data_IF_009833877637
#
_entry.id   IF_009833877637
#
_cell.length_a   1.000
_cell.length_b   1.000
_cell.length_c   1.000
_cell.angle_alpha   90.00
_cell.angle_beta   90.00
_cell.angle_gamma   90.00
#
_symmetry.space_group_name_H-M   'P 1'
#
loop_
_entity.id
_entity.type
_entity.pdbx_description
1 polymer ?
#
# COMPACT_ATOMS: atom_id res chain seq x y z
N UNK A 1 63.15 -14.74 43.95
CA UNK A 1 62.23 -16.12 44.39
C UNK A 1 62.18 -16.92 42.70
N UNK A 2 62.78 -17.62 41.96
CA UNK A 2 62.85 -18.29 40.80
C UNK A 2 62.41 -19.54 41.06
N UNK A 3 60.82 -19.86 40.35
CA UNK A 3 60.58 -21.07 40.39
C UNK A 3 60.61 -21.38 38.99
N UNK A 4 61.65 -22.52 38.28
CA UNK A 4 61.44 -22.92 37.44
C UNK A 4 60.73 -24.43 37.36
N UNK A 5 59.88 -24.41 36.16
CA UNK A 5 59.02 -26.05 36.22
C UNK A 5 59.44 -26.09 34.62
N UNK A 6 59.39 -27.09 34.47
CA UNK A 6 60.25 -28.30 33.34
C UNK A 6 59.19 -28.74 32.07
N UNK A 7 59.71 -28.99 31.52
CA UNK A 7 59.08 -29.25 30.31
C UNK A 7 58.87 -30.85 30.25
N UNK A 8 57.44 -31.07 29.40
CA UNK A 8 57.35 -32.21 29.72
C UNK A 8 56.90 -32.54 27.76
N UNK A 9 57.76 -33.10 27.01
CA UNK A 9 57.11 -33.25 25.57
C UNK A 9 56.22 -34.35 25.50
N UNK A 10 55.14 -33.57 24.79
CA UNK A 10 53.78 -34.43 24.14
C UNK A 10 54.37 -34.61 22.88
N UNK A 11 54.75 -35.67 21.67
CA UNK A 11 54.37 -35.66 20.36
C UNK A 11 52.46 -35.84 19.82
N UNK A 12 51.99 -34.75 20.05
CA UNK A 12 50.70 -35.72 19.46
C UNK A 12 50.83 -35.79 17.84
N UNK A 13 50.60 -36.79 17.80
CA UNK A 13 50.41 -37.66 16.34
C UNK A 13 49.24 -36.90 15.71
N UNK A 14 49.40 -36.16 14.57
CA UNK A 14 48.97 -35.37 13.92
C UNK A 14 47.69 -36.24 13.12
N UNK A 15 46.66 -36.81 13.59
CA UNK A 15 45.78 -37.51 12.36
C UNK A 15 45.44 -36.92 11.89
N UNK A 16 45.93 -36.52 10.47
CA UNK A 16 45.18 -35.91 9.27
C UNK A 16 43.68 -36.58 9.07
N UNK A 17 42.72 -36.17 9.25
CA UNK A 17 41.49 -37.40 8.89
C UNK A 17 40.84 -36.29 7.37
N UNK A 18 41.65 -36.72 6.42
CA UNK A 18 40.78 -36.23 5.10
C UNK A 18 39.71 -36.27 5.10
N UNK A 19 38.85 -35.11 5.59
CA UNK A 19 37.51 -35.44 5.46
C UNK A 19 37.77 -35.50 3.59
N UNK A 20 36.77 -36.83 3.41
CA UNK A 20 36.47 -36.70 1.94
C UNK A 20 35.00 -35.77 1.80
N UNK A 21 35.35 -34.70 1.43
CA UNK A 21 34.42 -33.52 1.03
C UNK A 21 33.40 -34.59 0.02
N UNK A 22 32.26 -34.85 -0.16
CA UNK A 22 31.35 -35.33 -0.71
C UNK A 22 31.12 -33.93 -1.74
N UNK A 23 30.98 -34.35 -2.57
CA UNK A 23 30.79 -33.26 -4.07
C UNK A 23 29.32 -33.03 -3.70
N UNK A 24 29.00 -32.26 -2.62
CA UNK A 24 27.67 -31.89 -2.56
C UNK A 24 26.59 -32.52 -4.28
N UNK A 25 25.30 -32.82 -3.31
CA UNK A 25 24.27 -33.54 -4.34
C UNK A 25 23.75 -31.83 -5.03
N UNK A 26 24.55 -30.78 -5.04
CA UNK A 26 24.03 -29.54 -5.88
C UNK A 26 25.25 -29.20 -6.93
N UNK A 27 25.03 -28.81 -8.07
CA UNK A 27 25.98 -28.01 -9.48
C UNK A 27 25.48 -26.67 -9.08
N UNK A 28 26.74 -26.40 -9.40
CA UNK A 28 26.26 -24.49 -9.65
C UNK A 28 25.68 -24.23 -10.79
N UNK A 29 25.03 -23.55 -11.14
CA UNK A 29 24.60 -23.01 -12.41
C UNK A 29 25.80 -21.73 -12.81
N UNK A 30 26.85 -22.13 -13.83
CA UNK A 30 27.64 -21.18 -14.17
C UNK A 30 27.86 -21.09 -15.63
N UNK A 31 28.33 -20.17 -15.82
CA UNK A 31 28.01 -19.60 -17.38
C UNK A 31 27.16 -18.29 -18.06
N UNK A 32 27.65 -17.24 -18.32
CA UNK A 32 26.86 -16.40 -18.85
C UNK A 32 25.52 -16.61 -19.55
N UNK A 33 25.97 -17.58 -20.72
CA UNK A 33 24.95 -18.47 -21.54
C UNK A 33 23.74 -18.98 -20.88
N UNK A 34 24.51 -19.94 -20.24
CA UNK A 34 23.84 -21.28 -19.47
C UNK A 34 22.85 -20.17 -18.58
N UNK A 35 23.05 -18.97 -17.51
CA UNK A 35 22.02 -18.02 -17.24
C UNK A 35 21.16 -17.22 -17.60
N UNK A 36 21.73 -17.00 -18.85
CA UNK A 36 20.66 -15.84 -19.85
C UNK A 36 19.65 -17.14 -20.28
N UNK A 37 20.29 -18.43 -20.62
CA UNK A 37 19.06 -19.52 -21.46
C UNK A 37 18.16 -19.98 -19.83
N UNK A 38 18.63 -19.82 -19.11
CA UNK A 38 17.79 -20.37 -17.49
C UNK A 38 16.78 -19.51 -17.50
N UNK A 39 17.00 -17.73 -17.20
CA UNK A 39 15.70 -17.01 -16.93
C UNK A 39 15.51 -16.60 -17.87
N UNK A 40 15.61 -16.77 -18.88
CA UNK A 40 14.99 -16.26 -20.32
C UNK A 40 13.51 -17.02 -20.57
N UNK A 41 12.49 -16.28 -20.43
CA UNK A 41 10.93 -17.03 -20.46
C UNK A 41 10.50 -17.54 -19.04
N UNK A 42 11.25 -17.36 -17.77
CA UNK A 42 11.29 -17.87 -16.76
C UNK A 42 10.20 -17.29 -16.08
N UNK A 43 9.08 -17.93 -15.31
CA UNK A 43 8.13 -17.79 -14.67
C UNK A 43 8.11 -18.29 -13.02
N UNK A 44 8.51 -17.48 -11.97
CA UNK A 44 8.71 -17.57 -10.79
C UNK A 44 7.43 -17.79 -10.35
N UNK A 45 6.80 -18.43 -9.63
CA UNK A 45 5.16 -18.03 -8.79
C UNK A 45 5.07 -18.54 -7.44
N UNK A 46 4.44 -17.69 -6.72
CA UNK A 46 4.51 -17.66 -5.51
C UNK A 46 3.02 -17.91 -4.70
N UNK A 47 2.14 -18.01 -3.54
CA UNK A 47 1.20 -18.39 -3.27
C UNK A 47 0.82 -17.35 -2.16
N UNK A 48 -0.06 -16.39 -2.30
CA UNK A 48 -0.10 -14.78 -1.00
C UNK A 48 -1.31 -15.81 -0.53
N UNK A 49 -1.50 -15.13 0.78
CA UNK A 49 -2.04 -15.13 1.55
C UNK A 49 -3.42 -14.69 1.04
N UNK A 50 -4.43 -15.14 1.08
CA UNK A 50 -5.82 -15.24 0.38
C UNK A 50 -5.94 -16.20 -0.70
N UNK A 51 -4.98 -17.26 -1.52
CA UNK A 51 -4.92 -18.23 -2.49
C UNK A 51 -4.60 -17.55 -3.61
N UNK A 52 -4.67 -16.05 -3.70
CA UNK A 52 -3.87 -15.77 -5.30
C UNK A 52 -2.45 -16.18 -5.04
N UNK A 53 -2.17 -16.53 -6.67
CA UNK A 53 -0.67 -16.58 -6.97
C UNK A 53 -0.41 -15.36 -7.42
N UNK A 54 0.99 -14.49 -6.97
CA UNK A 54 2.00 -13.50 -6.90
C UNK A 54 2.88 -14.57 -8.57
N UNK A 55 3.20 -13.76 -9.39
CA UNK A 55 4.51 -14.24 -10.60
C UNK A 55 5.67 -13.31 -10.90
N UNK A 56 6.20 -13.73 -10.96
CA UNK A 56 7.55 -13.19 -11.51
C UNK A 56 7.71 -13.63 -12.89
N UNK A 57 7.55 -12.66 -14.05
CA UNK A 57 7.64 -12.57 -15.28
C UNK A 57 9.00 -12.84 -15.68
N UNK A 58 10.36 -13.08 -16.12
CA UNK A 58 11.19 -12.76 -16.82
C UNK A 58 11.47 -12.92 -18.55
N UNK A 59 11.57 -11.62 -19.52
CA UNK A 59 11.25 -12.27 -21.07
C UNK A 59 13.25 -12.13 -21.57
N UNK A 60 13.21 -12.75 -22.74
CA UNK A 60 14.43 -12.61 -22.97
C UNK A 60 15.29 -11.38 -23.35
N UNK A 61 14.81 -9.92 -23.83
CA UNK A 61 15.00 -8.81 -23.72
C UNK A 61 15.98 -8.36 -23.00
N UNK A 62 15.73 -9.25 -21.19
CA UNK A 62 16.38 -8.56 -20.11
C UNK A 62 15.25 -7.37 -19.20
N UNK A 63 13.95 -7.45 -19.40
CA UNK A 63 12.82 -7.01 -18.86
C UNK A 63 12.12 -8.61 -18.03
N UNK A 64 11.30 -7.86 -16.91
CA UNK A 64 10.67 -9.05 -15.93
C UNK A 64 9.59 -7.97 -15.66
N UNK A 65 8.68 -8.64 -14.85
CA UNK A 65 7.23 -7.76 -14.52
C UNK A 65 6.88 -8.93 -13.43
N UNK A 66 6.85 -8.38 -12.17
CA UNK A 66 6.40 -8.99 -11.07
C UNK A 66 4.86 -8.43 -11.07
N UNK A 67 3.76 -8.93 -10.63
CA UNK A 67 2.50 -9.36 -10.64
C UNK A 67 2.20 -9.66 -9.31
N UNK A 68 1.72 -9.16 -8.21
CA UNK A 68 0.94 -9.65 -6.87
C UNK A 68 0.01 -8.57 -6.33
N UNK A 69 -1.02 -9.26 -5.73
CA UNK A 69 -1.58 -7.97 -4.90
C UNK A 69 -2.33 -7.40 -5.79
N UNK A 70 -2.92 -7.72 -7.25
CA UNK A 70 -3.05 -6.66 -8.47
C UNK A 70 -2.18 -5.71 -9.10
N UNK A 71 -0.88 -5.36 -7.92
CA UNK A 71 -0.31 -4.62 -8.31
C UNK A 71 0.75 -5.11 -9.64
N UNK A 72 1.55 -4.12 -10.28
CA UNK A 72 2.28 -4.65 -11.35
C UNK A 72 3.67 -3.77 -11.09
N UNK A 73 4.69 -4.45 -10.94
CA UNK A 73 5.83 -3.89 -10.74
C UNK A 73 6.78 -3.92 -11.89
N UNK A 74 7.40 -3.67 -12.39
CA UNK A 74 8.40 -3.47 -13.88
C UNK A 74 10.12 -4.18 -13.16
N UNK A 75 10.43 -4.84 -14.49
CA UNK A 75 11.95 -5.14 -13.49
C UNK A 75 12.55 -5.25 -14.88
N UNK A 76 14.30 -5.06 -14.62
CA UNK A 76 14.89 -5.29 -15.54
C UNK A 76 16.25 -6.80 -15.04
N UNK A 77 16.61 -7.67 -15.95
CA UNK A 77 17.91 -8.69 -15.53
C UNK A 77 18.78 -8.43 -16.50
N UNK A 78 19.86 -8.77 -15.64
CA UNK A 78 21.27 -8.94 -16.59
C UNK A 78 22.51 -9.91 -15.30
N UNK A 79 23.11 -10.72 -16.19
CA UNK A 79 24.19 -11.49 -15.92
C UNK A 79 25.30 -10.53 -15.19
N UNK A 80 25.65 -10.75 -13.96
CA UNK A 80 27.28 -10.02 -13.73
C UNK A 80 27.76 -11.10 -13.12
N UNK A 81 29.32 -10.77 -14.02
CA UNK A 81 30.56 -12.04 -14.20
C UNK A 81 29.43 -13.36 -14.55
N UNK A 82 30.22 -14.62 -14.41
CA UNK A 82 29.43 -15.66 -15.15
C UNK A 82 29.11 -16.83 -14.06
N UNK A 83 28.64 -16.04 -12.67
CA UNK A 83 27.67 -17.09 -11.31
C UNK A 83 26.73 -16.26 -10.94
N UNK A 84 26.74 -15.08 -11.37
CA UNK A 84 25.29 -14.37 -10.67
C UNK A 84 24.36 -13.41 -11.54
N UNK A 85 22.89 -14.04 -11.66
CA UNK A 85 21.36 -12.93 -11.91
C UNK A 85 21.24 -12.27 -11.50
N UNK A 86 21.41 -10.82 -11.72
CA UNK A 86 20.85 -9.62 -10.73
C UNK A 86 19.81 -9.33 -11.63
N UNK A 87 18.28 -8.94 -10.41
CA UNK A 87 16.91 -8.18 -10.87
C UNK A 87 16.98 -6.67 -10.34
N UNK A 88 16.68 -5.83 -11.34
CA UNK A 88 16.96 -5.13 -10.60
C UNK A 88 15.20 -4.13 -10.60
N UNK A 89 15.05 -3.02 -9.93
CA UNK A 89 13.82 -2.31 -9.69
C UNK A 89 14.35 -0.86 -10.16
N UNK A 90 13.47 0.04 -9.89
CA UNK A 90 13.92 1.87 -9.89
C UNK A 90 15.10 2.13 -8.73
N UNK A 91 15.17 1.29 -7.98
CA UNK A 91 15.89 2.04 -6.59
C UNK A 91 16.84 0.90 -6.41
N UNK A 92 16.49 -0.40 -6.53
CA UNK A 92 17.52 -1.70 -5.83
C UNK A 92 17.70 -2.24 -6.82
N UNK A 93 19.22 -3.43 -6.92
CA UNK A 93 19.80 -4.23 -7.29
C UNK A 93 19.78 -5.55 -7.05
N UNK A 94 18.80 -7.02 -6.69
CA UNK A 94 19.37 -7.92 -5.71
C UNK A 94 19.89 -9.04 -7.00
N UNK A 95 21.23 -9.46 -6.51
CA UNK A 95 21.72 -10.50 -7.29
C UNK A 95 21.51 -11.87 -6.65
N UNK A 96 21.91 -12.71 -7.18
CA UNK A 96 21.34 -14.37 -6.82
C UNK A 96 22.17 -15.50 -7.57
N UNK A 97 22.63 -16.51 -6.83
CA UNK A 97 23.31 -17.75 -7.50
C UNK A 97 22.27 -18.47 -7.51
N UNK A 98 22.54 -19.72 -8.37
CA UNK A 98 21.29 -20.82 -8.57
C UNK A 98 22.33 -22.23 -8.52
N UNK A 99 22.34 -23.10 -8.19
CA UNK A 99 22.04 -24.19 -7.99
C UNK A 99 21.27 -25.50 -8.42
N UNK A 100 21.24 -26.37 -8.89
CA UNK A 100 20.66 -27.65 -9.36
C UNK A 100 21.12 -28.80 -8.81
N UNK A 101 20.10 -29.61 -8.47
CA UNK A 101 20.17 -30.86 -7.85
C UNK A 101 20.53 -31.90 -8.67
N UNK A 102 21.67 -32.70 -8.46
CA UNK A 102 22.32 -33.72 -9.26
C UNK A 102 21.71 -35.07 -8.82
N UNK A 103 20.55 -35.24 -7.90
CA UNK A 103 19.96 -36.18 -8.05
C UNK A 103 18.40 -36.12 -7.64
N UNK A 104 17.71 -34.80 -7.89
CA UNK A 104 16.51 -34.76 -7.98
C UNK A 104 15.98 -33.95 -9.01
N UNK A 105 16.09 -34.24 -10.32
CA UNK A 105 15.50 -33.66 -11.51
C UNK A 105 14.64 -32.62 -11.48
N UNK A 106 14.99 -31.07 -11.74
CA UNK A 106 13.68 -30.39 -11.52
C UNK A 106 14.08 -29.82 -10.60
N UNK A 107 14.73 -30.03 -9.31
CA UNK A 107 15.02 -29.16 -7.85
C UNK A 107 15.86 -28.31 -8.27
N UNK A 108 15.92 -26.95 -7.64
CA UNK A 108 17.03 -25.95 -7.69
C UNK A 108 17.21 -24.90 -6.55
N UNK A 109 17.99 -24.62 -6.52
CA UNK A 109 18.22 -23.30 -5.17
C UNK A 109 18.80 -22.30 -5.30
N UNK A 110 18.12 -21.06 -5.20
CA UNK A 110 18.81 -19.85 -5.33
C UNK A 110 18.66 -19.36 -3.82
N UNK A 111 20.31 -18.69 -3.79
CA UNK A 111 21.04 -18.01 -2.85
C UNK A 111 21.02 -16.32 -3.08
N UNK A 112 20.30 -15.23 -2.67
CA UNK A 112 20.34 -13.77 -2.49
C UNK A 112 21.66 -13.46 -2.35
N UNK A 113 22.27 -12.94 -2.93
CA UNK A 113 24.42 -12.54 -2.87
C UNK A 113 24.48 -11.87 -1.22
N UNK A 114 23.17 -10.58 -1.24
CA UNK A 114 23.58 -10.15 -0.39
C UNK A 114 22.97 -10.20 1.41
N UNK A 115 21.79 -11.40 1.58
CA UNK A 115 21.42 -11.86 3.05
C UNK A 115 21.66 -13.54 2.82
N UNK A 116 22.32 -13.99 2.11
CA UNK A 116 23.00 -15.22 2.14
C UNK A 116 21.70 -16.42 2.57
N UNK A 117 19.88 -15.89 2.04
CA UNK A 117 19.28 -16.59 2.50
C UNK A 117 19.20 -17.44 1.21
N UNK A 118 19.02 -19.15 1.44
CA UNK A 118 18.52 -20.18 0.18
C UNK A 118 17.66 -20.20 0.11
N UNK A 119 16.85 -20.68 -1.15
CA UNK A 119 14.93 -20.81 -1.15
C UNK A 119 15.49 -22.12 -1.91
N UNK A 120 14.54 -22.88 -1.51
CA UNK A 120 14.53 -24.36 -2.94
C UNK A 120 13.35 -24.25 -3.37
N UNK A 121 13.36 -24.61 -4.68
CA UNK A 121 12.18 -24.50 -5.64
C UNK A 121 12.21 -25.67 -6.63
N UNK A 122 11.09 -26.12 -6.97
CA UNK A 122 11.01 -26.56 -8.31
C UNK A 122 10.79 -26.28 -10.05
N UNK A 123 11.09 -26.80 -10.60
CA UNK A 123 10.90 -26.08 -11.74
C UNK A 123 10.64 -27.52 -13.00
N UNK A 124 9.58 -26.72 -13.66
CA UNK A 124 9.04 -27.23 -14.37
C UNK A 124 8.51 -26.76 -15.95
N UNK A 125 9.19 -26.49 -17.05
CA UNK A 125 9.08 -26.42 -18.33
C UNK A 125 8.44 -24.25 -18.21
N UNK A 126 10.12 -23.96 -17.36
CA UNK A 126 10.08 -22.43 -17.13
C UNK A 126 9.13 -21.69 -16.24
N UNK A 127 8.92 -23.10 -15.30
CA UNK A 127 7.82 -22.46 -14.24
C UNK A 127 8.53 -22.77 -12.84
N UNK A 128 9.23 -21.96 -11.88
CA UNK A 128 9.67 -22.02 -10.95
C UNK A 128 8.50 -21.96 -9.93
N UNK A 129 8.25 -22.92 -8.54
CA UNK A 129 7.58 -22.52 -7.34
C UNK A 129 8.73 -22.98 -6.54
N UNK A 130 8.40 -22.36 -5.38
CA UNK A 130 9.24 -22.25 -3.84
C UNK A 130 8.53 -24.11 -3.71
N UNK A 131 9.59 -24.80 -2.81
CA UNK A 131 8.65 -26.24 -2.34
C UNK A 131 8.10 -25.63 -1.23
N UNK A 132 8.71 -24.80 -0.08
CA UNK A 132 8.13 -24.28 1.03
C UNK A 132 7.44 -23.24 1.41
N UNK A 133 6.77 -22.86 2.68
CA UNK A 133 6.19 -21.44 2.52
C UNK A 133 7.29 -20.29 2.48
N UNK A 134 7.10 -19.24 1.67
CA UNK A 134 8.40 -18.14 1.49
C UNK A 134 7.59 -17.50 2.54
N UNK A 135 7.58 -17.21 4.07
CA UNK A 135 6.89 -16.03 5.00
C UNK A 135 8.22 -14.97 5.00
N UNK A 136 9.31 -15.55 5.30
CA UNK A 136 10.62 -14.53 5.38
C UNK A 136 11.41 -14.21 3.54
N UNK A 137 10.49 -13.21 3.21
CA UNK A 137 11.28 -12.47 2.52
C UNK A 137 11.71 -11.23 2.90
N UNK A 138 12.86 -10.85 2.85
CA UNK A 138 13.45 -9.30 3.67
C UNK A 138 12.31 -7.96 2.99
N UNK A 139 12.77 -6.63 3.27
CA UNK A 139 11.93 -5.68 2.76
C UNK A 139 11.94 -5.30 1.11
N UNK A 140 13.69 -5.93 0.89
CA UNK A 140 14.27 -5.89 -0.69
C UNK A 140 13.13 -6.56 -1.40
N UNK A 141 12.24 -7.22 -1.34
CA UNK A 141 11.79 -8.31 -2.35
C UNK A 141 12.29 -9.39 -2.83
N UNK A 142 12.25 -10.25 -3.96
CA UNK A 142 12.66 -11.13 -4.62
C UNK A 142 12.37 -11.63 -6.05
N UNK A 143 12.30 -12.64 -6.82
CA UNK A 143 12.39 -13.00 -8.07
C UNK A 143 10.43 -12.82 -8.27
N UNK A 144 9.73 -13.04 -7.40
CA UNK A 144 8.33 -13.03 -7.10
C UNK A 144 7.68 -12.23 -6.44
N UNK A 145 8.37 -11.37 -5.78
CA UNK A 145 8.11 -10.60 -4.14
C UNK A 145 8.32 -9.40 -4.76
N UNK A 146 7.55 -7.87 -5.04
CA UNK A 146 8.19 -6.73 -4.69
C UNK A 146 8.48 -6.19 -3.54
N UNK A 147 9.29 -5.38 -3.61
CA UNK A 147 10.01 -4.57 -2.30
C UNK A 147 8.61 -3.85 -1.38
N UNK A 148 9.23 -3.63 -0.32
CA UNK A 148 8.58 -3.00 0.45
C UNK A 148 7.90 -1.55 -0.35
N UNK A 149 8.76 -1.21 -0.94
CA UNK A 149 9.06 0.17 -1.21
C UNK A 149 8.41 0.22 -2.32
N UNK A 150 8.17 -0.88 -3.17
CA UNK A 150 7.41 -0.74 -4.54
C UNK A 150 5.68 -0.69 -4.19
N UNK A 151 5.66 -1.70 -2.95
CA UNK A 151 4.14 -1.59 -2.44
C UNK A 151 3.82 -0.38 -1.85
N UNK A 152 4.95 0.01 -1.55
CA UNK A 152 4.59 1.52 -0.19
C UNK A 152 4.41 2.87 -1.44
N UNK A 153 4.63 2.70 -2.43
CA UNK A 153 4.65 3.57 -3.84
C UNK A 153 3.53 3.02 -4.25
N UNK A 154 3.29 1.83 -4.63
CA UNK A 154 1.82 1.57 -5.70
C UNK A 154 0.53 1.59 -4.19
N UNK A 155 0.95 1.87 -2.91
CA UNK A 155 -0.39 2.26 -1.85
C UNK A 155 -0.48 3.67 -1.61
N UNK A 156 0.43 4.80 -2.38
CA UNK A 156 0.35 5.73 -2.32
C UNK A 156 -0.31 6.59 -3.42
N UNK A 157 -0.10 5.73 -4.54
CA UNK A 157 -1.47 5.82 -5.87
C UNK A 157 -2.83 5.69 -5.13
N UNK A 158 -3.41 7.09 -5.59
CA UNK A 158 -4.52 7.01 -5.56
C UNK A 158 -5.26 6.29 -6.60
N UNK A 159 -4.90 5.77 -7.67
CA UNK A 159 -5.40 4.97 -8.69
C UNK A 159 -5.27 3.41 -8.49
N UNK A 160 -4.37 3.14 -7.03
CA UNK A 160 -3.72 1.58 -7.01
C UNK A 160 -4.64 0.33 -7.44
N UNK A 161 -4.23 -0.56 -8.41
CA UNK A 161 -4.92 -1.97 -8.42
C UNK A 161 -5.26 -2.53 -7.47
N UNK A 162 -4.19 -2.03 -5.82
CA UNK A 162 -4.18 -3.10 -5.05
C UNK A 162 -5.37 -2.84 -3.98
N UNK A 163 -6.36 -3.74 -4.11
CA UNK A 163 -7.32 -4.04 -2.84
C UNK A 163 -6.79 -3.82 -1.57
N UNK A 164 -7.44 -2.82 -0.35
CA UNK A 164 -7.06 -2.28 0.48
C UNK A 164 -8.52 -1.98 1.34
N UNK A 165 -8.67 -2.54 2.72
CA UNK A 165 -9.21 -2.39 3.89
C UNK A 165 -9.14 -1.26 4.48
N UNK A 166 -9.68 0.15 3.96
CA UNK A 166 -9.35 1.11 4.91
C UNK A 166 -9.84 1.31 6.42
N UNK A 167 -9.12 1.41 7.57
CA UNK A 167 -9.60 1.86 8.89
C UNK A 167 -9.30 2.87 9.25
N UNK A 168 -9.69 4.46 9.60
CA UNK A 168 -9.10 5.20 10.02
C UNK A 168 -9.95 5.46 11.52
N UNK A 169 -9.31 5.82 12.60
CA UNK A 169 -9.46 6.49 13.45
C UNK A 169 -9.03 8.16 13.75
N UNK A 170 -10.22 9.19 13.52
CA UNK A 170 -9.89 9.97 14.07
C UNK A 170 -10.74 10.78 15.06
N UNK A 171 -9.85 11.81 15.97
CA UNK A 171 -10.21 12.20 17.06
C UNK A 171 -10.39 13.80 16.71
N UNK A 172 -11.27 14.14 17.02
CA UNK A 172 -11.44 15.57 16.49
C UNK A 172 -11.69 16.49 17.60
N UNK A 173 -11.06 17.52 17.38
CA UNK A 173 -11.56 18.96 18.96
C UNK A 173 -12.27 19.80 17.72
N UNK A 174 -12.98 20.77 18.27
CA UNK A 174 -13.81 21.72 17.67
C UNK A 174 -13.98 23.18 18.43
N UNK A 175 -14.01 23.88 17.52
CA UNK A 175 -13.96 25.37 18.20
C UNK A 175 -15.54 26.03 17.67
N UNK A 176 -15.71 27.40 17.52
CA UNK A 176 -16.62 28.43 16.92
C UNK A 176 -17.18 29.52 18.48
N UNK A 177 -18.12 30.12 17.43
CA UNK A 177 -18.80 31.24 18.40
C UNK A 177 -19.78 30.53 19.27
N UNK A 178 -20.53 29.42 19.09
CA UNK A 178 -21.66 29.14 19.73
C UNK A 178 -21.18 28.44 21.56
N UNK A 179 -21.78 28.70 22.40
CA UNK A 179 -21.62 28.31 23.84
C UNK A 179 -21.05 26.97 24.03
N UNK A 180 -20.13 26.79 24.72
CA UNK A 180 -19.42 25.75 24.52
C UNK A 180 -18.42 24.99 23.98
N UNK A 181 -18.96 26.00 22.25
CA UNK A 181 -18.14 24.88 21.48
C UNK A 181 -16.41 24.64 20.99
N UNK A 182 -15.66 25.27 21.92
CA UNK A 182 -14.14 25.32 22.65
C UNK A 182 -13.99 23.86 23.56
N UNK A 183 -15.03 23.31 23.82
CA UNK A 183 -15.07 22.25 25.37
C UNK A 183 -15.56 20.84 24.24
N UNK A 184 -15.99 21.48 22.81
CA UNK A 184 -16.42 19.49 22.29
C UNK A 184 -15.52 19.05 21.76
N UNK A 185 -15.60 17.90 21.60
CA UNK A 185 -14.70 16.22 21.17
C UNK A 185 -15.50 15.54 20.35
N UNK A 186 -15.05 15.14 19.29
CA UNK A 186 -15.51 13.72 18.74
C UNK A 186 -14.32 12.80 18.52
N UNK A 187 -15.15 11.17 18.06
CA UNK A 187 -14.15 10.54 17.66
C UNK A 187 -15.13 9.75 16.39
N UNK A 188 -14.66 9.09 15.13
CA UNK A 188 -14.85 9.22 14.39
C UNK A 188 -14.31 7.93 14.12
N UNK A 189 -15.27 6.45 13.57
CA UNK A 189 -14.35 5.51 12.77
C UNK A 189 -14.83 5.38 11.20
N UNK A 190 -13.67 5.96 10.59
CA UNK A 190 -14.27 5.79 9.26
C UNK A 190 -13.66 4.49 8.27
N UNK A 191 -14.65 3.96 7.89
CA UNK A 191 -13.94 2.64 7.36
C UNK A 191 -14.73 2.71 5.67
N UNK A 192 -13.60 2.64 4.57
CA UNK A 192 -13.02 3.42 3.13
C UNK A 192 -12.39 2.30 2.35
N UNK A 193 -13.27 0.85 2.38
CA UNK A 193 -12.77 -0.06 1.09
C UNK A 193 -12.07 0.41 -0.10
N UNK A 194 -11.33 0.19 -0.85
CA UNK A 194 -10.78 0.53 -2.18
C UNK A 194 -10.75 -0.75 -2.71
N UNK A 195 -11.45 -0.87 -3.63
CA UNK A 195 -11.51 -2.03 -4.03
C UNK A 195 -11.60 -2.62 -5.93
N UNK A 196 -10.60 -2.05 -6.77
CA UNK A 196 -10.19 -1.48 -8.08
C UNK A 196 -10.71 -2.54 -8.85
N UNK A 197 -11.67 -2.18 -9.71
CA UNK A 197 -11.79 -3.34 -11.12
C UNK A 197 -10.92 -3.29 -12.14
N UNK A 198 -10.03 -3.94 -12.45
CA UNK A 198 -8.92 -3.41 -13.52
C UNK A 198 -9.34 -3.66 -15.03
N UNK A 199 -9.26 -3.16 -15.53
CA UNK A 199 -9.57 -3.57 -17.24
C UNK A 199 -8.32 -3.47 -18.19
N UNK A 200 -8.64 -4.47 -19.36
CA UNK A 200 -7.89 -4.91 -20.17
C UNK A 200 -6.57 -3.52 -21.09
N UNK A 201 -7.57 -2.55 -20.65
CA UNK A 201 -6.50 -1.45 -21.36
C UNK A 201 -5.18 -0.43 -20.52
N UNK A 202 -5.29 -1.31 -19.27
CA UNK A 202 -4.50 -0.82 -18.66
C UNK A 202 -5.03 0.33 -17.17
N UNK A 203 -6.75 0.74 -17.39
CA UNK A 203 -7.40 1.12 -16.38
C UNK A 203 -8.07 0.84 -15.57
N UNK A 204 -8.70 1.64 -14.36
CA UNK A 204 -9.42 0.54 -13.06
C UNK A 204 -10.94 1.19 -13.04
N UNK A 205 -11.70 0.60 -13.06
CA UNK A 205 -12.68 1.51 -12.29
C UNK A 205 -12.87 1.11 -10.74
N UNK A 206 -13.18 2.57 -10.01
CA UNK A 206 -12.90 2.63 -8.57
C UNK A 206 -14.08 2.66 -8.00
N UNK A 207 -14.29 2.13 -6.89
CA UNK A 207 -15.69 2.20 -6.18
C UNK A 207 -15.04 2.04 -4.85
N UNK A 208 -15.27 3.37 -4.32
CA UNK A 208 -14.78 3.65 -2.81
C UNK A 208 -15.49 4.14 -1.43
N UNK A 209 -16.30 3.38 -1.30
CA UNK A 209 -17.63 3.68 -0.19
C UNK A 209 -17.18 4.67 0.84
N UNK A 210 -17.68 5.02 1.51
CA UNK A 210 -17.31 5.61 2.76
C UNK A 210 -17.82 5.44 3.85
N UNK A 211 -17.51 5.14 5.14
CA UNK A 211 -18.87 4.97 5.82
C UNK A 211 -18.46 5.10 7.20
N UNK A 212 -18.99 6.35 7.59
CA UNK A 212 -18.37 6.84 8.94
C UNK A 212 -19.12 6.73 10.42
N UNK A 213 -18.97 5.96 11.03
CA UNK A 213 -19.53 5.48 12.36
C UNK A 213 -18.91 6.60 13.56
N UNK A 214 -19.69 7.63 13.29
CA UNK A 214 -19.16 8.58 14.49
C UNK A 214 -19.32 8.43 16.02
N UNK A 215 -18.95 8.94 16.99
CA UNK A 215 -18.81 8.53 18.78
C UNK A 215 -18.92 10.23 19.33
N UNK A 216 -20.29 10.35 20.17
CA UNK A 216 -20.15 11.14 20.98
C UNK A 216 -19.90 12.48 19.62
N UNK A 217 -20.17 12.65 18.69
CA UNK A 217 -20.08 14.03 17.81
C UNK A 217 -21.60 14.95 18.59
N UNK A 218 -20.77 15.91 18.53
CA UNK A 218 -21.35 16.73 19.45
C UNK A 218 -22.44 17.59 18.42
N UNK A 219 -23.93 17.93 18.87
CA UNK A 219 -24.95 18.39 17.90
C UNK A 219 -25.47 19.46 18.86
N UNK A 220 -25.65 20.61 18.03
CA UNK A 220 -25.93 22.21 19.44
C UNK A 220 -27.47 21.74 19.11
N UNK A 221 -28.14 21.88 20.96
CA UNK A 221 -29.43 21.58 20.88
C UNK A 221 -29.73 23.90 20.95
N UNK A 222 -30.36 24.27 20.56
CA UNK A 222 -30.58 25.73 20.68
C UNK A 222 -31.74 25.76 22.10
N UNK A 223 -32.27 25.16 22.25
CA UNK A 223 -33.58 25.33 23.45
C UNK A 223 -32.39 24.98 24.93
N UNK A 224 -31.31 24.36 24.86
CA UNK A 224 -30.53 24.54 26.05
C UNK A 224 -29.18 25.33 25.78
N UNK A 225 -29.10 26.02 24.90
CA UNK A 225 -27.73 26.48 24.57
C UNK A 225 -26.61 25.62 24.82
N UNK A 226 -26.62 24.50 24.25
CA UNK A 226 -25.55 23.67 24.73
C UNK A 226 -25.36 22.63 23.72
N UNK A 227 -24.10 21.34 23.59
CA UNK A 227 -24.32 20.56 22.93
C UNK A 227 -24.45 18.97 23.35
N UNK A 228 -24.79 18.26 23.18
CA UNK A 228 -25.50 16.99 23.08
C UNK A 228 -24.63 15.67 22.35
N UNK A 229 -23.94 14.98 23.01
CA UNK A 229 -22.70 13.74 22.13
C UNK A 229 -23.79 12.76 21.62
N UNK A 230 -24.11 12.88 20.52
CA UNK A 230 -24.79 11.62 19.64
C UNK A 230 -23.66 10.76 18.84
N UNK A 231 -24.42 9.79 18.60
CA UNK A 231 -23.27 8.36 18.21
C UNK A 231 -24.53 7.35 17.12
N UNK A 232 -23.39 7.15 16.01
CA UNK A 232 -24.30 6.49 15.36
C UNK A 232 -23.58 6.42 13.89
N UNK A 233 -24.12 6.09 12.74
CA UNK A 233 -23.26 5.87 11.42
C UNK A 233 -24.21 7.68 10.71
N UNK A 234 -23.06 7.85 10.24
CA UNK A 234 -23.39 9.00 8.77
C UNK A 234 -23.75 8.69 7.78
N UNK A 235 -23.95 9.81 7.01
CA UNK A 235 -24.32 9.59 5.68
C UNK A 235 -23.14 8.73 5.25
N UNK A 236 -23.46 7.73 4.20
CA UNK A 236 -22.46 6.84 3.22
C UNK A 236 -22.48 7.59 1.85
N UNK A 237 -20.83 8.05 1.47
CA UNK A 237 -20.31 8.91 0.90
C UNK A 237 -19.52 7.56 -0.40
N UNK A 238 -20.03 7.75 -1.22
CA UNK A 238 -18.79 7.00 -2.15
C UNK A 238 -18.10 8.37 -3.49
N UNK A 239 -17.22 7.65 -3.97
CA UNK A 239 -16.61 7.66 -5.35
C UNK A 239 -16.67 6.71 -6.30
N UNK A 240 -17.25 6.97 -7.58
CA UNK A 240 -17.17 6.09 -8.54
C UNK A 240 -16.24 6.56 -10.04
N UNK A 241 -14.94 5.74 -9.94
CA UNK A 241 -14.32 6.94 -11.24
C UNK A 241 -13.82 5.91 -12.08
N UNK A 242 -13.29 6.25 -13.14
CA UNK A 242 -12.62 5.52 -14.05
C UNK A 242 -11.25 6.18 -13.33
N UNK A 243 -10.21 5.42 -13.46
CA UNK A 243 -8.78 5.91 -12.99
C UNK A 243 -7.26 5.00 -14.24
N UNK A 244 -6.67 5.40 -14.80
CA UNK A 244 -5.55 5.13 -14.66
C UNK A 244 -4.44 5.83 -14.62
N UNK A 245 -3.33 5.03 -14.32
CA UNK A 245 -1.36 4.83 -14.08
C UNK A 245 -1.30 5.54 -15.68
N UNK A 246 -0.46 5.92 -16.17
CA UNK A 246 0.03 5.83 -17.48
C UNK A 246 1.64 5.51 -17.14
N UNK A 247 2.55 4.63 -18.61
CA UNK A 247 3.56 3.97 -17.90
C UNK A 247 4.70 5.45 -17.38
N UNK A 248 4.14 6.75 -17.95
CA UNK A 248 4.66 7.78 -17.87
C UNK A 248 4.65 8.23 -16.31
N UNK A 249 3.84 8.06 -15.50
CA UNK A 249 3.81 7.86 -14.44
C UNK A 249 2.16 9.34 -13.82
N UNK A 250 1.63 9.41 -15.19
CA UNK A 250 0.62 10.24 -14.67
C UNK A 250 -0.75 9.67 -14.42
N UNK A 251 -1.31 10.19 -13.26
CA UNK A 251 -2.43 9.65 -12.54
C UNK A 251 -3.43 10.50 -13.24
N UNK A 252 -4.65 9.78 -13.63
CA UNK A 252 -5.90 10.47 -14.44
C UNK A 252 -6.76 9.81 -13.57
N UNK A 253 -7.98 10.59 -13.10
CA UNK A 253 -9.21 10.47 -12.85
C UNK A 253 -10.10 10.60 -13.12
N UNK A 254 -11.70 10.53 -13.71
CA UNK A 254 -12.97 10.90 -13.77
C UNK A 254 -14.05 10.35 -13.31
N UNK A 255 -14.84 10.56 -12.46
CA UNK A 255 -16.00 9.77 -11.95
C UNK A 255 -17.40 10.78 -11.33
N UNK A 256 -18.15 10.23 -10.49
CA UNK A 256 -18.49 10.86 -9.91
C UNK A 256 -18.46 10.64 -8.48
N UNK A 257 -18.44 11.73 -7.56
CA UNK A 257 -19.03 11.76 -6.02
C UNK A 257 -20.28 12.00 -5.40
N UNK A 258 -20.95 11.09 -4.85
CA UNK A 258 -22.15 10.97 -4.35
C UNK A 258 -22.34 10.52 -2.34
N UNK A 259 -23.03 11.13 -2.00
CA UNK A 259 -23.68 10.98 -0.52
C UNK A 259 -24.85 10.40 -0.29
N UNK A 260 -24.92 9.42 0.12
CA UNK A 260 -26.69 8.48 -0.11
C UNK A 260 -26.93 9.12 1.61
N UNK A 261 -27.83 9.43 2.47
CA UNK A 261 -29.01 9.66 3.52
C UNK A 261 -29.03 8.61 3.86
N UNK A 262 -28.27 7.61 4.39
CA UNK A 262 -28.19 5.96 5.08
C UNK A 262 -28.12 6.37 6.62
N UNK A 263 -27.46 7.57 7.52
CA UNK A 263 -27.68 8.26 8.26
C UNK A 263 -28.68 7.42 9.79
N UNK A 264 -28.05 6.77 10.82
CA UNK A 264 -29.15 6.35 11.34
C UNK A 264 -29.73 7.34 12.17
N UNK A 265 -29.58 8.25 12.51
CA UNK A 265 -30.21 9.38 13.63
C UNK A 265 -29.55 10.63 12.55
N UNK A 266 -29.75 12.00 13.46
CA UNK A 266 -29.36 13.15 12.76
C UNK A 266 -27.45 13.09 12.48
N UNK A 267 -27.32 12.61 12.95
CA UNK A 267 -26.08 12.97 12.13
C UNK A 267 -25.60 12.64 10.35
N UNK A 268 -26.81 12.85 9.64
CA UNK A 268 -26.62 12.97 8.53
C UNK A 268 -27.73 14.13 7.69
N UNK A 269 -27.43 14.64 6.78
CA UNK A 269 -27.80 15.24 6.11
C UNK A 269 -29.58 15.31 5.42
N UNK A 270 -29.90 13.84 5.47
CA UNK A 270 -31.09 13.40 4.79
C UNK A 270 -31.48 13.99 3.00
N UNK A 271 -30.11 14.11 2.64
CA UNK A 271 -30.03 14.94 1.29
C UNK A 271 -29.13 13.53 0.61
N UNK A 272 -29.58 13.13 -0.94
CA UNK A 272 -28.88 12.50 -1.87
C UNK A 272 -28.37 13.48 -2.86
N UNK A 273 -26.55 13.86 -2.45
CA UNK A 273 -25.82 14.39 -3.30
C UNK A 273 -24.88 13.70 -4.77
N UNK A 274 -24.76 14.35 -5.78
CA UNK A 274 -24.42 13.63 -7.18
C UNK A 274 -23.46 15.10 -7.30
N UNK A 275 -22.43 14.52 -7.99
CA UNK A 275 -21.31 15.47 -8.11
C UNK A 275 -20.35 15.12 -9.31
N UNK A 276 -19.40 15.85 -10.03
CA UNK A 276 -18.54 15.50 -10.89
C UNK A 276 -17.18 15.13 -10.17
N UNK A 277 -16.39 14.29 -10.41
CA UNK A 277 -14.63 14.68 -9.81
C UNK A 277 -13.92 14.81 -11.21
N UNK A 278 -12.95 14.71 -10.53
CA UNK A 278 -11.86 14.69 -11.44
C UNK A 278 -9.72 14.58 -10.42
N UNK A 279 -8.99 13.52 -11.16
CA UNK A 279 -7.84 13.83 -10.66
C UNK A 279 -7.21 13.50 -11.15
N UNK A 280 -6.04 14.50 -11.10
CA UNK A 280 -4.48 14.67 -11.70
C UNK A 280 -3.46 14.83 -11.01
N UNK A 281 -2.32 13.98 -11.46
CA UNK A 281 -1.07 13.76 -10.92
C UNK A 281 -0.45 13.11 -11.48
N UNK A 282 0.88 12.83 -10.55
CA UNK A 282 2.10 12.64 -11.06
C UNK A 282 3.08 11.41 -9.93
N UNK A 283 2.90 10.35 -10.67
CA UNK A 283 3.64 8.92 -9.70
C UNK A 283 4.90 8.85 -9.86
N UNK A 284 6.34 8.99 -9.15
CA UNK A 284 7.49 8.56 -9.72
C UNK A 284 7.91 7.48 -8.62
N UNK A 285 9.46 7.48 -8.90
CA UNK A 285 9.53 6.59 -7.95
C UNK A 285 9.71 6.52 -6.58
N UNK A 286 9.92 8.40 -5.97
CA UNK A 286 10.04 9.03 -4.94
C UNK A 286 9.08 10.06 -4.09
N UNK A 287 8.04 10.44 -5.29
CA UNK A 287 7.16 10.97 -5.32
C UNK A 287 5.34 10.83 -5.88
N UNK A 288 4.56 11.39 -4.90
CA UNK A 288 3.17 11.11 -5.37
C UNK A 288 2.75 12.30 -5.18
N UNK A 289 2.54 13.47 -6.44
CA UNK A 289 1.72 14.72 -6.52
C UNK A 289 0.62 14.75 -7.13
N UNK A 290 -0.44 15.54 -6.64
CA UNK A 290 -1.43 15.69 -7.84
C UNK A 290 -2.52 16.47 -6.71
N UNK A 291 -3.62 16.90 -7.43
CA UNK A 291 -4.74 17.43 -7.07
C UNK A 291 -6.45 16.40 -7.56
N UNK A 292 -7.21 16.74 -6.75
CA UNK A 292 -8.26 15.81 -7.26
C UNK A 292 -9.97 16.92 -6.38
N UNK A 293 -10.13 17.89 -7.29
CA UNK A 293 -11.43 18.00 -7.51
C UNK A 293 -12.67 17.53 -7.63
N UNK A 294 -13.68 17.87 -6.60
CA UNK A 294 -14.67 17.77 -7.19
C UNK A 294 -15.70 18.49 -6.43
N UNK A 295 -17.06 18.63 -7.31
CA UNK A 295 -17.96 19.31 -6.37
C UNK A 295 -19.34 18.81 -6.55
N UNK A 296 -20.30 18.91 -5.52
CA UNK A 296 -21.59 17.72 -5.17
C UNK A 296 -22.53 19.00 -4.76
N UNK A 297 -24.04 18.61 -5.68
CA UNK A 297 -25.16 19.40 -5.56
C UNK A 297 -25.96 18.08 -4.53
N UNK A 298 -26.76 18.60 -3.36
CA UNK A 298 -28.03 17.78 -3.37
C UNK A 298 -29.07 17.45 -4.75
N UNK A 299 -29.27 16.27 -4.77
CA UNK A 299 -30.46 16.08 -5.85
C UNK A 299 -31.57 15.22 -5.89
N UNK A 300 -31.97 15.42 -4.38
CA UNK A 300 -33.14 15.01 -3.58
C UNK A 300 -32.85 14.05 -1.88
N UNK A 301 -33.81 14.07 -1.86
CA UNK A 301 -34.01 13.28 -0.29
C UNK A 301 -35.19 13.95 0.61
N UNK A 302 -34.96 14.18 2.03
CA UNK A 302 -36.21 14.43 3.14
C UNK A 302 -35.76 15.33 3.91
N UNK A 303 -34.26 15.43 3.78
CA UNK A 303 -33.89 16.93 4.58
C UNK A 303 -34.44 18.67 3.76
N UNK A 304 -33.70 19.53 4.61
CA UNK A 304 -34.16 20.37 4.93
C UNK A 304 -33.16 21.28 3.83
N UNK A 305 -31.84 21.19 4.44
CA UNK A 305 -31.02 21.35 4.01
C UNK A 305 -30.19 21.32 2.80
N UNK A 306 -30.20 22.53 1.93
CA UNK A 306 -29.59 22.29 0.63
C UNK A 306 -27.83 22.06 0.63
N UNK A 307 -27.46 21.59 -0.58
CA UNK A 307 -26.07 20.55 -0.23
C UNK A 307 -25.88 21.65 -1.43
N UNK A 308 -24.48 22.22 -1.68
CA UNK A 308 -23.45 23.27 -3.02
C UNK A 308 -22.38 23.35 -2.34
N UNK A 309 -21.54 22.27 -2.33
CA UNK A 309 -20.08 22.02 -1.79
C UNK A 309 -18.84 22.19 -2.64
N UNK A 310 -18.00 22.65 -2.75
CA UNK A 310 -16.67 22.29 -3.84
C UNK A 310 -15.86 21.44 -3.05
N UNK A 311 -15.00 20.58 -3.27
CA UNK A 311 -14.09 20.21 -2.10
C UNK A 311 -12.25 20.18 -3.08
N UNK A 312 -11.62 20.37 -2.57
CA UNK A 312 -10.29 20.09 -3.81
C UNK A 312 -9.06 19.12 -2.54
N UNK A 313 -9.23 18.17 -3.05
CA UNK A 313 -7.63 17.54 -2.05
C UNK A 313 -6.40 18.15 -2.89
N UNK A 314 -5.56 18.27 -2.22
CA UNK A 314 -4.29 18.58 -2.81
C UNK A 314 -3.53 17.41 -1.93
N UNK A 315 -2.76 17.04 -2.45
CA UNK A 315 -1.87 15.85 -2.28
C UNK A 315 -0.10 15.61 -2.27
N UNK A 316 0.49 15.49 -1.80
CA UNK A 316 1.93 15.63 -2.10
C UNK A 316 2.24 14.32 -0.99
N UNK A 317 3.31 13.32 -1.41
CA UNK A 317 3.96 12.31 -0.54
C UNK A 317 5.16 11.90 -1.35
N UNK A 318 6.35 12.14 -0.07
CA UNK A 318 7.42 11.58 -0.26
C UNK A 318 7.83 10.11 -0.04
N UNK A 319 8.59 9.58 -0.60
CA UNK A 319 9.06 7.97 -0.29
C UNK A 319 10.27 7.83 -0.46
N UNK A 320 11.26 8.01 1.18
CA UNK A 320 12.51 7.86 1.34
C UNK A 320 13.09 6.32 1.40
N UNK A 321 12.37 5.48 0.93
CA UNK A 321 12.60 3.82 0.90
C UNK A 321 11.67 3.34 2.02
N UNK A 322 12.26 2.08 2.54
CA UNK A 322 12.23 0.70 3.72
C UNK A 322 10.51 1.35 4.03
N UNK A 323 9.64 1.77 3.13
CA UNK A 323 8.31 1.32 2.84
C UNK A 323 7.89 2.53 3.41
N UNK A 324 8.53 3.73 4.21
CA UNK A 324 8.09 5.02 4.80
C UNK A 324 7.41 5.90 3.60
N UNK A 325 6.66 6.44 4.31
CA UNK A 325 5.78 7.45 3.26
C UNK A 325 5.64 9.10 4.43
N UNK A 326 5.87 10.12 4.11
CA UNK A 326 5.40 11.24 4.60
C UNK A 326 5.24 12.57 3.67
N UNK A 327 3.85 13.14 3.81
CA UNK A 327 3.17 14.32 3.19
C UNK A 327 2.09 14.83 3.42
N UNK A 328 0.90 15.29 2.89
CA UNK A 328 0.41 16.25 3.36
C UNK A 328 -0.81 16.12 2.34
N UNK A 329 -1.85 16.12 2.42
CA UNK A 329 -2.94 15.95 1.68
C UNK A 329 -4.82 16.32 2.51
N UNK A 330 -4.41 17.69 2.27
CA UNK A 330 -5.22 18.57 3.10
C UNK A 330 -6.47 18.68 2.19
N UNK A 331 -8.18 18.60 2.63
CA UNK A 331 -9.01 18.99 2.12
C UNK A 331 -9.38 19.96 1.78
N UNK A 332 -9.30 21.06 1.14
CA UNK A 332 -9.91 22.06 1.18
C UNK A 332 -11.50 22.02 1.16
N UNK A 333 -12.57 22.43 1.32
CA UNK A 333 -13.74 22.54 1.21
C UNK A 333 -14.18 24.16 1.13
N UNK A 334 -15.29 24.33 0.19
CA UNK A 334 -16.29 25.38 -0.16
C UNK A 334 -17.94 25.16 -0.14
N UNK A 335 -18.72 25.64 0.92
CA UNK A 335 -19.65 26.14 0.89
C UNK A 335 -20.62 26.73 0.38
N UNK A 336 -21.51 26.44 -0.72
CA UNK A 336 -21.65 27.89 -1.46
C UNK A 336 -23.08 28.18 -0.99
N UNK A 337 -23.64 27.42 0.05
CA UNK A 337 -24.74 27.69 0.91
C UNK A 337 -24.62 28.87 1.70
N UNK A 338 -23.58 28.31 2.33
CA UNK A 338 -23.29 29.75 3.89
C UNK A 338 -21.97 30.17 3.30
N UNK A 339 -21.51 30.40 2.27
CA UNK A 339 -20.36 31.37 1.37
C UNK A 339 -18.74 30.73 2.69
N UNK A 340 -18.53 29.47 3.23
CA UNK A 340 -17.93 29.50 4.30
C UNK A 340 -16.71 28.80 3.58
N UNK A 341 -15.41 28.52 4.15
CA UNK A 341 -14.07 27.87 3.93
C UNK A 341 -14.39 26.71 4.79
N UNK A 342 -13.59 25.68 4.20
CA UNK A 342 -12.88 24.70 5.85
C UNK A 342 -11.61 24.63 4.86
N UNK A 343 -10.45 25.10 5.66
CA UNK A 343 -9.03 24.54 5.47
C UNK A 343 -8.58 24.43 6.17
N UNK A 344 -8.01 22.94 5.88
CA UNK A 344 -7.14 22.33 6.86
C UNK A 344 -5.31 22.66 6.59
N UNK A 345 -4.34 22.71 7.51
CA UNK A 345 -3.10 22.31 6.72
C UNK A 345 -2.89 20.57 7.19
N UNK A 346 -2.26 20.11 6.91
CA UNK A 346 -2.58 18.38 6.67
C UNK A 346 -0.86 17.79 7.33
N UNK A 347 -0.94 16.98 7.80
CA UNK A 347 0.82 16.43 7.68
C UNK A 347 0.25 15.07 7.75
N UNK A 348 0.84 14.32 7.27
CA UNK A 348 0.54 12.80 7.11
C UNK A 348 2.02 11.58 7.46
N UNK A 349 1.97 11.13 8.04
CA UNK A 349 3.71 10.20 8.25
C UNK A 349 3.09 8.58 8.53
N UNK A 350 3.39 7.64 7.52
CA UNK A 350 3.38 6.45 7.28
C UNK A 350 4.28 5.72 6.83
N UNK A 351 3.86 4.02 7.40
CA UNK A 351 4.91 3.22 6.83
C UNK A 351 3.91 1.61 6.58
N UNK A 352 4.61 1.48 5.47
CA UNK A 352 4.02 0.23 4.77
C UNK A 352 5.52 -1.00 5.27
N UNK A 353 4.17 -2.29 6.07
CA UNK A 353 5.19 -3.14 6.21
C UNK A 353 4.68 -4.64 5.49
N UNK A 354 5.02 -5.80 5.42
CA UNK A 354 4.83 -6.95 5.14
C UNK A 354 4.54 -7.51 6.34
N UNK A 355 3.65 -8.41 6.87
CA UNK A 355 3.52 -9.10 8.10
C UNK A 355 2.36 -10.47 7.44
N UNK A 356 2.98 -11.53 8.11
CA UNK A 356 2.52 -12.71 7.47
C UNK A 356 2.44 -12.79 6.18
N UNK A 357 3.34 -12.58 5.31
CA UNK A 357 3.02 -12.52 3.77
C UNK A 357 2.40 -10.88 3.35
N UNK A 358 1.72 -10.84 4.09
CA UNK A 358 0.55 -9.77 3.60
C UNK A 358 0.67 -8.28 3.60
N UNK A 359 0.86 -7.54 2.54
CA UNK A 359 1.41 -5.76 2.83
C UNK A 359 -0.09 -5.42 4.00
N UNK A 360 0.66 -4.60 4.46
CA UNK A 360 -0.30 -3.50 5.50
C UNK A 360 0.65 -1.99 5.42
N UNK A 361 -0.58 -0.65 5.11
CA UNK A 361 0.07 0.22 5.43
C UNK A 361 -0.64 0.82 6.67
N UNK A 362 0.19 1.63 7.82
CA UNK A 362 0.23 2.06 8.56
C UNK A 362 0.24 3.64 9.09
N UNK A 363 -0.56 4.72 9.20
CA UNK A 363 -0.03 5.93 9.41
C UNK A 363 -0.59 6.75 10.32
N UNK A 364 -0.24 7.78 10.56
CA UNK A 364 -0.68 8.92 11.42
C UNK A 364 -1.01 10.12 10.57
N UNK A 365 -2.20 10.89 10.66
CA UNK A 365 -2.54 12.19 10.04
C UNK A 365 -2.88 13.23 11.07
N UNK A 366 -2.55 14.43 11.04
CA UNK A 366 -2.79 15.71 11.81
C UNK A 366 -3.22 16.89 10.84
N UNK A 367 -4.35 17.04 10.80
CA UNK A 367 -5.01 18.38 10.39
C UNK A 367 -5.42 19.65 11.12
N UNK A 368 -4.49 20.76 11.53
CA UNK A 368 -4.89 22.13 11.89
C UNK A 368 -6.07 22.84 11.01
N UNK A 369 -7.01 23.02 11.37
CA UNK A 369 -8.45 24.00 10.55
C UNK A 369 -7.43 25.54 10.25
N UNK A 370 -7.08 26.09 9.50
CA UNK A 370 -7.07 27.44 10.12
C UNK A 370 -7.89 28.40 9.39
N UNK A 371 -9.27 27.86 9.09
CA UNK A 371 -10.04 28.25 8.38
C UNK A 371 -11.58 27.22 8.35
N UNK A 372 -12.48 27.22 8.92
CA UNK A 372 -13.62 26.54 9.58
C UNK A 372 -14.70 27.45 9.85
N UNK A 373 -15.97 26.89 9.77
CA UNK A 373 -17.62 27.74 10.06
C UNK A 373 -17.64 28.53 11.35
N UNK A 374 -17.44 29.76 11.59
CA UNK A 374 -17.45 30.73 12.29
C UNK A 374 -18.76 29.98 13.62
N UNK A 375 -19.92 29.34 13.68
CA UNK A 375 -20.28 28.87 14.52
C UNK A 375 -19.81 27.52 15.39
N UNK A 376 -19.65 26.69 14.28
CA UNK A 376 -19.01 25.34 14.87
C UNK A 376 -18.22 24.53 13.62
N UNK A 377 -17.03 23.95 14.32
CA UNK A 377 -16.32 23.01 13.21
C UNK A 377 -14.93 22.96 14.08
N UNK A 378 -14.32 22.29 13.49
CA UNK A 378 -12.85 21.29 13.81
C UNK A 378 -11.85 22.14 14.02
N UNK A 379 -11.00 21.95 14.57
CA UNK A 379 -9.79 23.21 15.36
C UNK A 379 -9.02 22.15 14.92
N UNK A 380 -8.68 20.62 15.85
CA UNK A 380 -7.69 19.83 15.01
C UNK A 380 -8.26 18.66 15.02
N UNK A 381 -7.72 17.62 14.06
CA UNK A 381 -8.04 16.17 13.75
C UNK A 381 -6.41 15.73 13.89
N UNK A 382 -6.72 14.64 14.64
CA UNK A 382 -5.29 13.39 14.68
C UNK A 382 -5.99 12.17 14.33
N UNK A 383 -5.81 11.77 13.13
CA UNK A 383 -6.32 10.50 12.81
C UNK A 383 -5.15 9.29 12.47
N UNK A 384 -5.63 8.20 12.87
CA UNK A 384 -4.19 6.83 12.77
C UNK A 384 -5.54 5.44 11.68
N UNK A 385 -4.37 5.60 10.81
CA UNK A 385 -4.89 4.91 9.61
C UNK A 385 -4.43 3.49 9.37
N UNK A 386 -5.59 2.42 9.15
CA UNK A 386 -4.52 0.64 9.29
C UNK A 386 -4.75 0.30 8.46
N UNK A 387 -4.46 -0.06 7.22
CA UNK A 387 -5.15 -0.87 5.51
C UNK A 387 -3.99 -1.63 5.50
N UNK A 388 -4.84 -3.33 6.04
CA UNK A 388 -4.15 -4.37 5.07
C UNK A 388 -4.66 -4.53 3.38
N UNK A 389 -3.88 -5.02 2.52
CA UNK A 389 -4.08 -5.00 1.13
C UNK A 389 -4.37 -6.53 1.37
N UNK A 390 -5.52 -6.80 0.47
CA UNK A 390 -6.36 -8.21 0.60
C UNK A 390 -6.47 -8.28 -0.78
N UNK A 391 -7.52 -9.61 -1.03
CA UNK A 391 -8.03 -10.02 -2.51
C UNK A 391 -8.86 -9.23 -2.50
N UNK A 392 -9.30 -8.75 -4.36
CA UNK A 392 -10.65 -8.40 -4.45
C UNK A 392 -11.49 -9.61 -5.01
N UNK A 393 -12.46 -9.75 -3.58
CA UNK A 393 -13.18 -10.48 -3.88
C UNK A 393 -14.54 -10.25 -4.83
N UNK A 394 -14.78 -9.23 -5.37
CA UNK A 394 -15.42 -8.48 -5.98
C UNK A 394 -14.88 -8.46 -8.06
N UNK A 395 -13.43 -8.58 -8.26
CA UNK A 395 -13.04 -8.65 -9.50
C UNK A 395 -13.71 -9.64 -10.30
N UNK A 396 -14.88 -10.58 -10.08
CA UNK A 396 -15.29 -11.14 -10.94
C UNK A 396 -16.78 -11.39 -11.24
N UNK A 397 -17.20 -9.70 -10.32
CA UNK A 397 -18.03 -9.58 -10.61
C UNK A 397 -18.72 -8.69 -12.02
N UNK A 398 -17.37 -8.15 -12.67
CA UNK A 398 -18.22 -7.52 -14.09
C UNK A 398 -17.31 -8.46 -15.37
N UNK A 399 -16.93 -9.60 -15.31
CA UNK A 399 -16.20 -10.77 -16.34
C UNK A 399 -17.34 -11.75 -16.85
#
# INVERSE_FOLDING_TARGET
MRINFKAASGALLALVVTSVVHAGEWEPLIGEDILRDYISGLTVERQLPGGETATGEYYADGTGLIREYGGSFPRTWTIKGDDQLCIASDNRTQCYVYEKNTRSPGLYRGREVSSEIWIEFKEAGKRARPTGSVDEVGPEGGPAVASVDDIARELSNPNTPMASLNFKLQFRSFEGDLPNANNQNSTTVLFQPSLPFPLENGGSILFRPAIPLLLGQPVFNANKLDFEGETGLGDIAFDLAYAKTSDAGILTAFGVISSLPTATNGLGSKRFTLGPEFLIGKLTSKYVLGVFPNHQWDIGGSGDADINLTSIQLFGTYLPDGGWNIGSAPVVTYDHITDQWTVPINFQFGKTIVAGGRPWKLGIEVNYYVEQADAFGPEWMIGFNVSPVVKNGLVGWFK
#
